data_IF_863947696970
#
_entry.id   IF_863947696970
#
_cell.length_a   1.000
_cell.length_b   1.000
_cell.length_c   1.000
_cell.angle_alpha   90.00
_cell.angle_beta   90.00
_cell.angle_gamma   90.00
#
_symmetry.space_group_name_H-M   'P 1'
#
loop_
_entity.id
_entity.type
_entity.pdbx_description
1 polymer ?
#
# COMPACT_ATOMS: atom_id res chain seq x y z
N UNK A 1 -30.72 2.14 16.81
CA UNK A 1 -31.12 2.10 15.56
C UNK A 1 -30.82 3.30 14.83
N UNK A 2 -29.39 3.17 14.72
CA UNK A 2 -28.36 4.12 14.29
C UNK A 2 -27.18 3.84 13.34
N UNK A 3 -27.06 2.44 12.82
CA UNK A 3 -25.78 1.97 12.38
C UNK A 3 -25.77 1.63 11.11
N UNK A 4 -26.63 2.14 10.15
CA UNK A 4 -26.75 1.67 9.07
C UNK A 4 -26.09 2.89 8.00
N UNK A 5 -25.92 3.93 8.38
CA UNK A 5 -25.64 4.99 7.42
C UNK A 5 -23.89 5.57 7.02
N UNK A 6 -23.49 4.70 8.30
CA UNK A 6 -21.50 4.83 7.69
C UNK A 6 -21.09 3.83 6.36
N UNK A 7 -22.27 3.05 6.02
CA UNK A 7 -21.54 1.81 4.89
C UNK A 7 -20.77 2.81 3.94
N UNK A 8 -20.43 3.49 4.27
CA UNK A 8 -19.61 4.02 2.78
C UNK A 8 -18.54 4.93 2.33
N UNK A 9 -18.72 5.87 4.01
CA UNK A 9 -17.38 6.64 4.18
C UNK A 9 -16.73 5.97 4.21
N UNK A 10 -15.39 5.78 3.49
CA UNK A 10 -13.90 5.91 3.74
C UNK A 10 -13.18 6.65 5.18
N UNK A 11 -13.46 5.96 5.91
CA UNK A 11 -13.23 6.86 7.25
C UNK A 11 -11.71 6.88 7.63
N UNK A 12 -11.17 7.71 6.85
CA UNK A 12 -9.46 7.89 6.97
C UNK A 12 -8.87 7.93 8.71
N UNK A 13 -9.95 8.31 9.23
CA UNK A 13 -9.66 8.58 10.77
C UNK A 13 -9.53 7.26 11.65
N UNK A 14 -9.92 6.20 11.15
CA UNK A 14 -9.30 5.21 11.47
C UNK A 14 -7.50 4.60 11.09
N UNK A 15 -7.29 5.26 10.19
CA UNK A 15 -5.53 5.14 10.28
C UNK A 15 -5.12 5.84 11.49
N UNK A 16 -5.50 6.78 12.28
CA UNK A 16 -4.87 7.42 13.46
C UNK A 16 -5.42 6.73 15.16
N UNK A 17 -6.69 6.22 14.53
CA UNK A 17 -7.00 6.27 15.68
C UNK A 17 -6.51 5.10 16.54
N UNK A 18 -6.55 5.02 18.00
CA UNK A 18 -6.01 4.60 18.73
C UNK A 18 -5.79 2.66 18.90
N UNK A 19 -4.87 2.16 18.44
CA UNK A 19 -5.03 0.55 17.98
C UNK A 19 -4.27 0.65 16.59
N UNK A 20 -4.03 1.99 15.58
CA UNK A 20 -4.42 1.75 14.45
C UNK A 20 -5.52 1.18 13.55
N UNK A 21 -6.44 0.85 13.49
CA UNK A 21 -7.19 -0.22 13.14
C UNK A 21 -7.28 -0.36 11.10
N UNK A 22 -7.14 0.58 10.74
CA UNK A 22 -6.89 0.13 9.42
C UNK A 22 -5.48 -0.15 8.59
N UNK A 23 -4.64 -0.20 9.71
CA UNK A 23 -2.95 -0.94 9.46
C UNK A 23 -3.45 -2.08 10.00
N UNK A 24 -4.37 -2.64 10.94
CA UNK A 24 -4.21 -4.27 11.55
C UNK A 24 -4.95 -4.61 10.11
N UNK A 25 -6.08 -4.08 9.51
CA UNK A 25 -6.96 -4.72 8.74
C UNK A 25 -5.89 -4.75 7.76
N UNK A 26 -5.73 -3.41 7.19
CA UNK A 26 -5.03 -3.94 5.47
C UNK A 26 -3.77 -4.45 5.88
N UNK A 27 -2.33 -4.56 6.49
CA UNK A 27 -1.39 -5.61 6.58
C UNK A 27 -2.04 -7.33 6.01
N UNK A 28 -2.75 -7.88 6.86
CA UNK A 28 -2.88 -9.22 6.23
C UNK A 28 -3.36 -9.31 4.57
N UNK A 29 -4.95 -8.20 4.39
CA UNK A 29 -5.20 -8.33 2.67
C UNK A 29 -3.86 -7.64 1.91
N UNK A 30 -2.97 -7.15 2.68
CA UNK A 30 -1.66 -6.41 1.48
C UNK A 30 -1.25 -7.64 1.25
N UNK A 31 -0.93 -8.50 2.14
CA UNK A 31 -0.18 -10.13 1.65
C UNK A 31 -0.68 -10.46 0.74
N UNK A 32 -2.42 -10.85 0.85
CA UNK A 32 -3.20 -12.01 0.12
C UNK A 32 -3.36 -11.27 -1.62
N UNK A 33 -3.14 -10.00 -1.16
CA UNK A 33 -3.33 -9.26 -2.80
C UNK A 33 -2.33 -9.43 -3.36
N UNK A 34 -1.19 -9.35 -2.86
CA UNK A 34 0.15 -9.01 -3.73
C UNK A 34 0.30 -10.81 -3.91
N UNK A 35 -0.13 -11.78 -3.17
CA UNK A 35 0.31 -13.00 -3.29
C UNK A 35 -0.79 -13.58 -4.92
N UNK A 36 -1.93 -13.20 -4.56
CA UNK A 36 -2.64 -13.38 -5.70
C UNK A 36 -2.16 -12.34 -7.24
N UNK A 37 -1.70 -11.13 -7.12
CA UNK A 37 -0.90 -10.41 -8.25
C UNK A 37 0.15 -10.58 -8.30
N UNK A 38 1.21 -11.37 -7.71
CA UNK A 38 1.90 -11.38 -7.68
C UNK A 38 3.05 -12.20 -7.02
N UNK A 39 2.76 -13.42 -6.89
CA UNK A 39 3.27 -14.41 -5.97
C UNK A 39 4.33 -14.50 -6.04
N UNK A 40 5.62 -14.61 -7.07
CA UNK A 40 6.79 -14.77 -7.17
C UNK A 40 7.18 -13.33 -6.48
N UNK A 41 7.03 -12.43 -6.30
CA UNK A 41 7.64 -11.22 -5.63
C UNK A 41 7.01 -11.30 -4.09
N UNK A 42 5.57 -11.84 -3.83
CA UNK A 42 5.32 -11.94 -2.52
C UNK A 42 6.30 -13.21 -1.95
N UNK A 43 6.26 -14.33 -2.43
CA UNK A 43 7.15 -15.33 -2.02
C UNK A 43 8.46 -15.13 -1.92
N UNK A 44 8.91 -14.46 -2.72
CA UNK A 44 10.32 -13.70 -2.36
C UNK A 44 10.42 -12.56 -1.08
N UNK A 45 9.68 -11.71 -1.12
CA UNK A 45 9.43 -10.56 -0.07
C UNK A 45 9.64 -11.04 1.69
N UNK A 46 8.76 -11.90 1.38
CA UNK A 46 7.89 -12.34 3.08
C UNK A 46 8.60 -14.07 3.20
N UNK A 47 8.94 -14.94 2.14
CA UNK A 47 9.20 -16.58 2.59
C UNK A 47 10.61 -16.13 2.34
N UNK A 48 11.17 -15.79 1.50
CA UNK A 48 12.86 -15.82 1.44
C UNK A 48 13.27 -15.05 2.33
N UNK A 49 12.93 -13.19 1.89
CA UNK A 49 13.83 -12.62 2.90
C UNK A 49 13.07 -12.66 4.64
N UNK A 50 12.02 -13.17 4.51
CA UNK A 50 11.39 -12.86 5.75
C UNK A 50 11.35 -11.29 5.96
N UNK A 51 10.83 -10.41 4.99
CA UNK A 51 10.17 -9.11 5.04
C UNK A 51 9.20 -8.75 5.92
N UNK A 52 9.43 -8.39 7.57
CA UNK A 52 8.09 -8.10 8.34
C UNK A 52 7.19 -6.60 7.81
N UNK A 53 6.09 -6.93 7.32
CA UNK A 53 4.83 -5.78 6.54
C UNK A 53 4.94 -4.21 8.08
N UNK A 54 5.00 -4.69 9.29
CA UNK A 54 5.10 -4.23 10.62
C UNK A 54 6.51 -3.01 10.23
N UNK A 55 7.33 -2.95 9.67
CA UNK A 55 8.47 -1.85 9.56
C UNK A 55 8.67 -1.60 8.63
N UNK A 56 7.59 -1.55 7.69
CA UNK A 56 7.02 -0.89 6.51
C UNK A 56 6.13 0.16 6.17
N UNK A 57 4.97 -1.07 6.36
CA UNK A 57 3.69 -0.06 6.00
C UNK A 57 3.20 0.99 6.52
N UNK A 58 3.12 0.83 8.13
CA UNK A 58 2.75 1.96 9.13
C UNK A 58 3.35 3.40 8.89
N UNK A 59 4.74 3.16 8.32
CA UNK A 59 5.41 4.28 8.14
C UNK A 59 4.65 4.87 6.76
N UNK A 60 5.05 4.02 5.88
CA UNK A 60 3.85 4.96 4.58
C UNK A 60 2.65 5.29 4.76
N UNK A 61 1.90 4.83 5.43
CA UNK A 61 0.64 4.57 5.52
C UNK A 61 -0.32 5.90 6.34
N UNK A 62 1.03 5.96 7.20
CA UNK A 62 0.19 6.93 8.29
C UNK A 62 1.32 8.21 7.88
N UNK A 63 2.12 8.54 6.88
CA UNK A 63 2.40 9.82 5.81
C UNK A 63 1.64 9.94 5.12
N UNK A 64 0.53 9.30 4.49
CA UNK A 64 -0.25 9.24 3.15
C UNK A 64 1.07 9.09 2.18
N UNK A 65 1.74 8.21 2.55
CA UNK A 65 3.22 8.01 1.40
C UNK A 65 4.03 9.14 0.95
N UNK A 66 3.61 10.04 1.57
CA UNK A 66 4.49 10.93 1.77
C UNK A 66 6.55 10.63 2.47
N UNK A 67 6.66 9.50 2.72
CA UNK A 67 7.89 8.55 2.75
C UNK A 67 8.27 8.06 1.56
N UNK A 68 7.49 7.77 0.81
CA UNK A 68 7.33 6.80 -0.80
C UNK A 68 7.69 7.92 -2.28
N UNK A 69 6.57 8.70 -1.88
CA UNK A 69 6.17 9.46 -3.34
C UNK A 69 7.31 11.24 -2.64
N UNK A 70 7.29 11.68 -3.78
CA UNK A 70 7.40 13.50 -4.27
C UNK A 70 6.37 13.74 -3.81
N UNK A 71 6.60 15.03 -3.11
CA UNK A 71 5.62 16.18 -2.46
C UNK A 71 4.73 16.22 -4.06
N UNK A 72 5.03 16.18 -4.78
CA UNK A 72 3.76 16.72 -6.27
C UNK A 72 2.97 15.32 -6.63
N UNK A 73 2.84 14.53 -6.07
CA UNK A 73 1.76 13.42 -6.27
C UNK A 73 1.06 13.03 -5.32
N UNK A 74 1.72 14.10 -3.69
CA UNK A 74 0.47 14.08 -2.41
C UNK A 74 -0.78 14.18 -3.39
N UNK A 75 -0.61 15.68 -3.97
CA UNK A 75 -1.92 16.11 -4.67
C UNK A 75 -3.28 15.33 -5.48
N UNK A 76 -2.07 13.94 -5.81
CA UNK A 76 -3.52 13.63 -6.96
C UNK A 76 -3.63 11.68 -5.87
N UNK A 77 -2.64 11.90 -4.81
CA UNK A 77 -3.24 10.55 -4.04
C UNK A 77 -3.39 10.31 -3.18
N UNK A 78 -3.66 11.43 -2.36
CA UNK A 78 -4.57 11.72 -1.22
C UNK A 78 -5.99 11.64 -1.70
N UNK A 79 -6.49 12.56 -2.66
CA UNK A 79 -7.91 12.78 -2.80
C UNK A 79 -8.30 10.73 -3.21
N UNK A 80 -7.89 10.45 -3.69
CA UNK A 80 -7.84 8.96 -4.48
C UNK A 80 -7.72 8.26 -2.91
N UNK A 81 -6.37 8.25 -1.82
CA UNK A 81 -6.66 7.66 -0.68
C UNK A 81 -8.17 8.14 0.19
N UNK A 82 -8.52 9.30 -0.28
CA UNK A 82 -9.97 9.74 0.61
C UNK A 82 -10.89 9.27 0.08
N UNK A 83 -11.12 9.06 -0.75
CA UNK A 83 -12.65 8.81 -1.69
C UNK A 83 -12.36 6.84 -1.92
N UNK A 84 -11.25 6.24 -1.65
CA UNK A 84 -11.15 4.97 -1.69
C UNK A 84 -10.84 4.08 -0.77
N UNK A 85 -10.64 4.69 0.76
CA UNK A 85 -10.28 4.42 1.77
C UNK A 85 -9.35 3.11 1.45
N UNK A 86 -9.51 2.08 2.83
CA UNK A 86 -8.64 1.36 2.90
C UNK A 86 -7.69 0.50 1.72
N UNK A 87 -8.98 0.40 0.80
CA UNK A 87 -8.57 -0.26 -0.97
C UNK A 87 -8.00 0.69 -1.53
N UNK A 88 -7.77 1.93 -1.33
CA UNK A 88 -7.47 3.19 -1.42
C UNK A 88 -5.88 3.02 -1.62
N UNK A 89 -5.15 2.34 -0.01
CA UNK A 89 -4.03 2.42 0.67
C UNK A 89 -3.35 1.04 -0.04
N UNK A 90 -4.29 0.09 -0.34
CA UNK A 90 -3.63 -1.19 -0.54
C UNK A 90 -3.40 -1.36 -2.40
N UNK A 91 -4.33 -0.20 -3.01
CA UNK A 91 -3.96 -0.27 -4.13
C UNK A 91 -2.41 0.12 -4.83
N UNK A 92 -2.31 1.99 -3.59
CA UNK A 92 -1.65 2.91 -4.16
C UNK A 92 -0.13 2.04 -3.57
N UNK A 93 0.16 0.90 -2.29
CA UNK A 93 1.15 0.24 -2.26
C UNK A 93 1.20 -0.62 -3.02
N UNK A 94 0.58 -1.34 -3.69
CA UNK A 94 0.75 -2.51 -4.63
C UNK A 94 1.34 -1.87 -5.78
N UNK A 95 0.70 -0.65 -6.38
CA UNK A 95 1.00 -0.41 -7.98
C UNK A 95 2.42 0.19 -7.26
N UNK A 96 2.94 0.79 -6.28
CA UNK A 96 4.14 1.32 -5.97
C UNK A 96 5.56 -0.08 -6.27
N UNK A 97 5.00 -0.90 -5.49
CA UNK A 97 6.10 -2.41 -5.14
C UNK A 97 5.90 -3.25 -6.36
N UNK A 98 4.90 -3.52 -7.26
CA UNK A 98 4.86 -3.87 -8.59
C UNK A 98 5.69 -2.79 -9.15
N UNK A 99 6.00 -1.58 -9.42
CA UNK A 99 6.58 -0.79 -10.28
C UNK A 99 8.04 -0.88 -10.07
N UNK A 100 8.21 -1.22 -8.94
CA UNK A 100 9.70 -1.54 -8.66
C UNK A 100 10.09 -3.17 -8.28
N UNK A 101 10.00 -4.07 -9.36
CA UNK A 101 9.23 -5.35 -9.36
C UNK A 101 11.55 -5.83 -9.73
N UNK A 102 11.61 -5.35 -10.44
CA UNK A 102 12.78 -5.55 -10.99
C UNK A 102 13.75 -5.33 -9.66
N UNK A 103 13.99 -4.28 -9.25
CA UNK A 103 14.79 -3.65 -8.13
C UNK A 103 14.66 -4.40 -6.86
N UNK A 104 13.43 -5.04 -6.32
CA UNK A 104 13.10 -6.00 -5.05
C UNK A 104 13.60 -6.72 -5.19
N UNK A 105 13.23 -7.85 -6.33
CA UNK A 105 13.91 -9.20 -7.08
C UNK A 105 14.97 -9.31 -6.89
N UNK A 106 15.70 -8.17 -7.03
CA UNK A 106 17.25 -8.28 -7.14
C UNK A 106 18.28 -7.72 -5.61
N UNK A 107 17.59 -7.52 -4.64
CA UNK A 107 17.91 -7.97 -3.55
C UNK A 107 18.04 -8.93 -2.86
N UNK A 108 19.49 -9.12 -2.12
CA UNK A 108 19.46 -10.98 -1.67
C UNK A 108 19.26 -10.63 -0.16
N UNK A 109 19.64 -9.80 0.76
CA UNK A 109 18.65 -9.37 2.05
C UNK A 109 18.04 -8.88 2.49
N UNK A 110 17.38 -9.07 3.50
CA UNK A 110 15.69 -7.72 3.97
C UNK A 110 16.14 -6.54 3.85
N UNK A 111 17.88 -6.21 4.82
CA UNK A 111 17.87 -5.10 5.08
C UNK A 111 18.28 -4.45 3.79
N UNK A 112 18.95 -4.88 3.03
CA UNK A 112 18.64 -4.16 1.15
C UNK A 112 17.41 -3.78 1.10
N UNK A 113 16.75 -4.22 1.08
CA UNK A 113 14.98 -4.14 0.62
C UNK A 113 14.36 -3.07 1.64
N UNK A 114 14.54 -3.11 2.50
CA UNK A 114 14.57 -1.75 3.57
C UNK A 114 15.21 -0.39 3.34
N UNK A 115 16.60 -0.32 3.11
CA UNK A 115 17.16 0.36 2.34
C UNK A 115 16.44 1.09 1.46
N UNK A 116 16.14 0.59 0.12
CA UNK A 116 15.84 0.25 -1.00
C UNK A 116 14.25 1.45 -0.32
N UNK A 117 13.58 0.56 0.18
CA UNK A 117 11.82 1.31 0.25
C UNK A 117 12.07 2.83 0.98
N UNK A 118 13.15 2.53 1.87
CA UNK A 118 13.44 3.89 2.66
C UNK A 118 13.78 5.12 1.91
N UNK A 119 14.23 4.65 0.42
CA UNK A 119 15.08 5.38 -0.35
C UNK A 119 13.93 5.82 -1.78
N UNK A 120 12.69 5.40 -1.86
CA UNK A 120 11.78 5.28 -2.78
C UNK A 120 11.26 7.35 -3.03
N UNK A 121 11.56 7.66 -2.34
CA UNK A 121 10.81 8.86 -2.31
C UNK A 121 12.35 9.83 -3.36
N UNK A 122 13.39 9.33 -3.44
CA UNK A 122 14.18 9.54 -4.10
C UNK A 122 14.58 9.15 -5.62
N UNK A 123 13.73 7.97 -6.03
CA UNK A 123 13.74 7.05 -6.96
C UNK A 123 12.66 8.06 -7.78
N UNK A 124 13.01 7.36 -9.11
CA UNK A 124 12.32 8.31 -10.18
C UNK A 124 10.62 7.70 -10.13
N UNK A 125 9.81 8.19 -9.89
CA UNK A 125 8.31 8.14 -9.45
C UNK A 125 7.67 7.13 -10.61
N UNK A 126 7.00 6.25 -10.54
CA UNK A 126 6.53 5.24 -11.75
C UNK A 126 5.81 6.13 -12.14
N UNK A 127 5.51 5.48 -13.22
CA UNK A 127 5.25 6.24 -14.62
C UNK A 127 3.72 5.97 -14.40
N UNK A 128 2.77 6.73 -14.93
CA UNK A 128 1.31 6.77 -14.64
C UNK A 128 0.41 5.78 -13.60
N UNK A 129 1.28 6.54 -12.45
CA UNK A 129 1.02 5.82 -10.83
C UNK A 129 -0.52 6.19 -10.95
N UNK A 130 -1.06 7.31 -10.97
CA UNK A 130 -2.51 6.98 -10.67
C UNK A 130 -3.74 6.60 -12.09
N UNK A 131 -2.87 6.61 -12.91
CA UNK A 131 -4.14 5.43 -14.00
C UNK A 131 -3.83 4.00 -13.60
N UNK A 132 -2.63 3.59 -12.88
CA UNK A 132 -2.52 2.08 -12.70
C UNK A 132 -2.98 1.93 -11.47
N UNK A 133 -3.59 2.78 -10.70
CA UNK A 133 -3.87 2.58 -9.63
C UNK A 133 -5.72 2.93 -9.54
N UNK A 134 -6.34 3.64 -10.56
CA UNK A 134 -7.86 3.26 -11.19
C UNK A 134 -7.92 2.07 -12.07
N UNK A 135 -7.00 1.70 -12.57
CA UNK A 135 -7.36 0.46 -13.47
C UNK A 135 -7.16 -0.92 -12.33
N UNK A 136 -6.33 -1.04 -11.26
CA UNK A 136 -6.32 -1.68 -10.25
C UNK A 136 -7.37 -1.16 -9.49
N UNK A 137 -8.19 -0.89 -8.83
CA UNK A 137 -8.70 -0.29 -7.50
C UNK A 137 -9.79 -1.40 -7.84
N UNK A 138 -10.53 -1.96 -8.75
CA UNK A 138 -11.87 -2.42 -9.08
C UNK A 138 -11.80 -4.03 -8.76
N UNK A 139 -10.18 -4.63 -8.45
CA UNK A 139 -9.83 -5.68 -8.27
C UNK A 139 -9.65 -5.64 -6.63
N UNK A 140 -9.17 -4.74 -6.32
CA UNK A 140 -8.58 -4.74 -5.01
C UNK A 140 -10.13 -4.75 -3.74
N UNK A 141 -10.73 -4.00 -4.35
CA UNK A 141 -12.18 -3.30 -3.81
C UNK A 141 -12.85 -4.48 -3.84
N UNK A 142 -13.06 -5.26 -4.50
CA UNK A 142 -13.61 -6.52 -4.25
C UNK A 142 -13.40 -7.54 -3.20
N UNK A 143 -12.05 -7.61 -2.63
CA UNK A 143 -11.63 -8.12 -1.42
C UNK A 143 -11.48 -7.63 -0.09
N UNK A 144 -11.59 -6.35 -0.17
CA UNK A 144 -11.83 -5.72 0.56
C UNK A 144 -13.12 -5.62 1.48
N UNK A 145 -13.45 -6.16 3.07
CA UNK A 145 -14.51 -5.64 3.27
C UNK A 145 -15.49 -4.69 3.55
N UNK A 146 -16.34 -4.42 3.01
CA UNK A 146 -17.12 -3.28 3.28
C UNK A 146 -17.59 -2.67 4.54
#
# INVERSE_FOLDING_TARGET
MLACCFKNCANLRLLWSPGFPLIEEGMPLFRELLDELDGELSSHLFDSLGLNLTAVLPTAWLSMFGKWLPFEMLNDVVPFLASAGLAGFLTVTMVILTSYRCELMGHQHVEEVLIFIASLRKSPTPANLMFRCHQTLPSVTQQVPG
#
